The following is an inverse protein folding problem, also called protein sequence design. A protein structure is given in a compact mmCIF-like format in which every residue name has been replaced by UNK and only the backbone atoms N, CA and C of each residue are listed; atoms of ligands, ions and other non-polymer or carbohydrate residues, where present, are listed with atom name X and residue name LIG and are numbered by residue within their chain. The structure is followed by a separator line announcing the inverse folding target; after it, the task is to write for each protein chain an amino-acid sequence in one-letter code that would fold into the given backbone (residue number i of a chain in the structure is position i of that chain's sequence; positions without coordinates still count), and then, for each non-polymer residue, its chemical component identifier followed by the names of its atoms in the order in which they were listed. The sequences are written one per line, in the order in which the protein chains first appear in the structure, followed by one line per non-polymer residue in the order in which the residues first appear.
data_IF_962748367169
#
_entry.id   IF_962748367169
#
_cell.length_a   1.000
_cell.length_b   1.000
_cell.length_c   1.000
_cell.angle_alpha   90.00
_cell.angle_beta   90.00
_cell.angle_gamma   90.00
#
_symmetry.space_group_name_H-M   'P 1'
#
loop_
_entity.id
_entity.type
_entity.pdbx_description
1 polymer ?
#
# COMPACT_ATOMS: atom_id res chain seq x y z
N UNK A 1 19.57 29.25 -0.62
CA UNK A 1 19.02 29.03 0.05
C UNK A 1 19.31 27.40 0.23
N UNK A 2 19.82 26.61 1.67
CA UNK A 2 19.55 25.27 1.81
C UNK A 2 18.06 24.45 1.80
N UNK A 3 18.23 23.97 0.75
CA UNK A 3 16.65 22.59 -0.02
C UNK A 3 17.13 22.25 1.45
N UNK A 4 16.02 23.01 2.70
CA UNK A 4 15.49 21.89 4.16
C UNK A 4 14.98 20.83 3.53
N UNK A 5 15.69 19.74 3.63
CA UNK A 5 15.41 17.97 3.69
C UNK A 5 13.66 17.94 4.55
N UNK A 6 12.85 17.51 3.67
CA UNK A 6 11.61 17.41 4.42
C UNK A 6 11.45 15.73 5.12
N UNK A 7 11.79 15.47 6.07
CA UNK A 7 11.64 14.21 6.45
C UNK A 7 10.20 14.17 7.02
N UNK A 8 10.37 12.78 7.06
CA UNK A 8 8.79 12.07 7.57
C UNK A 8 9.19 10.73 7.91
N UNK A 9 8.35 10.20 9.21
CA UNK A 9 8.04 9.16 9.36
C UNK A 9 7.45 7.99 8.88
N UNK A 10 7.37 6.88 7.92
CA UNK A 10 6.25 5.82 7.43
C UNK A 10 6.63 5.05 8.06
N UNK A 11 5.69 4.77 8.11
CA UNK A 11 4.72 3.20 8.61
C UNK A 11 4.45 2.01 8.06
N UNK A 12 4.42 0.88 7.74
CA UNK A 12 3.71 -0.36 7.05
C UNK A 12 3.21 -0.80 7.75
N UNK A 13 1.72 -0.84 8.37
CA UNK A 13 1.07 -2.01 9.15
C UNK A 13 0.96 -3.15 7.82
N UNK A 14 0.95 -4.12 8.23
CA UNK A 14 0.96 -5.35 7.50
C UNK A 14 0.51 -6.62 8.17
N UNK A 15 -0.17 -7.25 7.81
CA UNK A 15 -0.56 -8.36 8.83
C UNK A 15 0.25 -9.66 9.58
N UNK A 16 1.42 -9.42 8.58
CA UNK A 16 2.61 -9.92 9.31
C UNK A 16 4.02 -9.48 10.09
N UNK A 17 3.73 -8.72 9.63
CA UNK A 17 4.78 -7.17 10.03
C UNK A 17 4.23 -5.78 10.13
N UNK A 18 4.78 -5.04 10.90
CA UNK A 18 4.64 -3.53 10.98
C UNK A 18 6.62 -2.85 10.73
N UNK A 19 6.27 -2.17 9.66
CA UNK A 19 7.41 -1.70 9.26
C UNK A 19 7.92 -0.09 9.73
N UNK A 20 8.94 0.71 9.62
CA UNK A 20 8.95 2.23 9.75
C UNK A 20 10.53 2.67 9.73
N UNK A 21 10.44 3.65 8.44
CA UNK A 21 12.02 4.30 8.91
C UNK A 21 11.75 5.63 8.73
N UNK A 22 12.63 6.62 8.44
CA UNK A 22 12.57 7.81 8.72
C UNK A 22 12.71 7.56 7.15
N UNK A 23 11.56 8.67 6.21
CA UNK A 23 11.92 9.22 4.88
C UNK A 23 12.35 10.29 4.52
N UNK A 24 13.23 10.73 3.77
CA UNK A 24 13.43 12.00 2.94
C UNK A 24 12.25 11.82 1.69
N UNK A 25 11.58 13.28 2.13
CA UNK A 25 9.99 12.89 0.87
C UNK A 25 10.40 13.73 -0.23
N UNK A 26 11.37 14.27 -0.22
CA UNK A 26 12.32 14.87 -0.99
C UNK A 26 12.43 13.98 -2.45
N UNK A 27 13.25 12.60 -2.09
CA UNK A 27 13.76 11.88 -2.67
C UNK A 27 13.47 10.22 -2.62
N UNK A 28 12.46 10.01 -1.61
CA UNK A 28 11.93 8.71 -1.66
C UNK A 28 13.04 7.99 -0.80
N UNK A 29 14.19 7.84 -0.54
CA UNK A 29 15.18 7.38 0.20
C UNK A 29 14.72 6.98 1.63
N UNK A 30 15.13 6.12 2.23
CA UNK A 30 15.31 5.63 3.40
C UNK A 30 16.32 6.20 4.40
N UNK A 31 16.36 7.27 4.91
CA UNK A 31 17.07 7.87 6.17
C UNK A 31 17.76 6.86 6.83
N UNK A 32 16.69 5.90 7.75
CA UNK A 32 17.11 5.35 8.52
C UNK A 32 17.13 3.31 8.09
N UNK A 33 17.50 2.59 8.71
CA UNK A 33 17.42 1.56 8.07
C UNK A 33 16.00 1.25 8.57
N UNK A 34 15.29 0.51 7.76
CA UNK A 34 13.60 -0.34 7.91
C UNK A 34 13.87 -1.22 9.22
N UNK A 35 13.20 -1.02 10.22
CA UNK A 35 12.76 -1.71 11.09
C UNK A 35 11.81 -2.41 11.01
N UNK A 36 11.77 -3.95 11.60
CA UNK A 36 9.96 -4.61 11.42
C UNK A 36 10.17 -5.48 13.05
N UNK A 37 8.94 -5.11 13.21
CA UNK A 37 8.20 -5.90 14.19
C UNK A 37 6.99 -7.01 13.90
N UNK A 38 7.13 -7.88 14.41
CA UNK A 38 5.72 -8.80 13.61
C UNK A 38 4.70 -8.08 14.48
N UNK A 39 3.51 -8.39 13.42
CA UNK A 39 1.98 -7.98 14.18
C UNK A 39 1.46 -9.07 14.92
N UNK A 40 1.13 -7.91 16.18
CA UNK A 40 0.39 -8.79 17.41
C UNK A 40 -0.57 -9.46 17.20
N UNK A 41 -0.77 -10.12 17.55
CA UNK A 41 -2.00 -11.20 17.45
C UNK A 41 -2.97 -11.72 18.59
N UNK A 42 -4.20 -10.75 18.79
CA UNK A 42 -4.93 -10.51 17.79
C UNK A 42 -4.40 -9.04 17.70
N UNK A 43 -4.88 -8.54 16.35
CA UNK A 43 -4.05 -7.14 15.70
C UNK A 43 -5.24 -6.01 16.08
N UNK A 44 -5.51 -5.84 17.38
CA UNK A 44 -6.41 -4.75 17.81
C UNK A 44 -6.20 -3.26 17.59
N UNK A 45 -6.82 -2.41 17.57
CA UNK A 45 -6.24 -0.97 17.41
C UNK A 45 -5.42 -1.13 18.56
N UNK A 46 -5.29 -1.30 20.13
CA UNK A 46 -4.67 -1.29 21.35
C UNK A 46 -3.07 -1.83 20.80
N UNK A 47 -3.11 -2.70 20.10
CA UNK A 47 -1.89 -4.26 20.16
C UNK A 47 -1.29 -3.57 19.04
N UNK A 48 -1.97 -2.80 17.94
CA UNK A 48 -0.83 -2.39 17.12
C UNK A 48 -0.41 -0.75 17.42
N UNK A 49 -1.39 0.48 17.80
CA UNK A 49 -0.51 1.38 18.16
C UNK A 49 0.41 1.04 19.22
N UNK A 50 0.56 -0.05 20.30
CA UNK A 50 1.55 -0.62 20.78
C UNK A 50 3.13 -0.39 20.59
N UNK A 51 3.25 -1.37 18.79
CA UNK A 51 4.24 -1.41 18.25
C UNK A 51 4.56 -0.13 17.20
N UNK A 52 3.13 0.80 17.27
CA UNK A 52 3.55 2.18 16.20
C UNK A 52 4.16 3.11 16.97
N UNK A 53 4.11 2.93 18.42
CA UNK A 53 4.64 4.13 19.26
C UNK A 53 6.00 3.55 19.42
N UNK A 54 6.18 2.05 19.68
CA UNK A 54 7.18 1.84 20.43
C UNK A 54 8.44 2.55 18.86
N UNK A 55 7.63 2.42 17.63
CA UNK A 55 8.79 2.26 16.53
C UNK A 55 9.19 4.19 16.72
N UNK A 56 8.54 5.31 16.92
CA UNK A 56 8.70 6.22 17.07
C UNK A 56 9.28 6.59 18.42
N UNK A 57 9.36 6.05 19.60
CA UNK A 57 10.03 6.33 20.52
C UNK A 57 11.55 5.66 20.37
N UNK A 58 11.56 4.33 19.84
CA UNK A 58 12.97 4.00 19.73
C UNK A 58 13.63 4.95 18.40
N UNK A 59 12.45 5.54 17.21
CA UNK A 59 13.12 6.31 16.44
C UNK A 59 13.81 7.60 16.92
N UNK A 60 13.04 8.23 18.24
CA UNK A 60 13.72 9.37 18.72
C UNK A 60 12.72 10.76 18.06
N UNK A 61 11.58 9.88 17.18
CA UNK A 61 11.42 11.04 16.14
C UNK A 61 9.70 12.10 16.59
N UNK A 62 10.04 12.95 16.32
CA UNK A 62 9.41 14.00 16.69
C UNK A 62 8.82 15.23 15.33
N UNK A 63 7.61 14.86 14.46
CA UNK A 63 7.15 15.11 13.22
C UNK A 63 6.02 14.15 12.86
N UNK A 64 5.64 14.88 11.62
CA UNK A 64 4.34 14.12 10.50
C UNK A 64 4.87 12.23 10.84
N UNK A 65 3.88 11.92 10.55
CA UNK A 65 3.89 10.28 10.31
C UNK A 65 2.75 10.22 9.86
N UNK A 66 3.18 9.03 8.45
CA UNK A 66 2.22 8.30 7.86
C UNK A 66 2.10 7.31 7.81
N UNK A 67 0.92 6.37 8.07
CA UNK A 67 0.98 5.00 8.55
C UNK A 67 -0.15 4.28 7.50
N UNK A 68 0.70 3.21 6.69
CA UNK A 68 -0.38 2.49 6.14
C UNK A 68 -1.86 1.62 7.11
N UNK A 69 -2.34 1.42 6.36
CA UNK A 69 -3.44 0.40 6.84
C UNK A 69 -3.99 -0.87 6.15
N UNK A 70 -3.75 -2.06 6.15
CA UNK A 70 -4.78 -2.79 5.41
C UNK A 70 -6.06 -2.87 5.37
N UNK A 71 -6.97 -1.40 4.94
CA UNK A 71 -8.28 -1.58 4.82
C UNK A 71 -8.72 -0.56 4.55
N UNK A 72 -9.63 0.10 4.19
CA UNK A 72 -10.28 0.89 3.72
C UNK A 72 -10.39 2.21 4.52
N UNK A 73 -9.86 3.61 4.19
CA UNK A 73 -9.89 4.42 5.02
C UNK A 73 -10.23 5.86 4.69
N UNK A 74 -11.27 5.91 5.47
CA UNK A 74 -12.19 6.89 4.73
C UNK A 74 -12.39 8.38 5.71
N UNK A 75 -11.62 9.01 5.34
CA UNK A 75 -11.64 10.39 6.40
C UNK A 75 -11.12 9.84 7.81
N UNK A 76 -9.54 9.11 7.69
CA UNK A 76 -9.03 8.52 9.15
C UNK A 76 -9.73 7.71 9.66
N UNK A 77 -11.16 7.07 9.15
CA UNK A 77 -12.08 5.92 9.80
C UNK A 77 -11.38 5.32 8.74
N UNK A 78 -11.06 3.34 9.60
CA UNK A 78 -11.30 2.22 8.78
C UNK A 78 -12.34 2.16 8.78
N UNK A 79 -12.85 1.53 7.54
CA UNK A 79 -14.23 1.26 6.76
C UNK A 79 -14.55 -0.65 6.54
N UNK A 80 -13.18 -0.99 6.40
CA UNK A 80 -13.00 -2.38 6.65
C UNK A 80 -11.82 -3.09 7.24
N UNK A 81 -11.94 -4.69 7.58
CA UNK A 81 -11.14 -5.35 8.67
C UNK A 81 -10.56 -6.50 7.98
N UNK A 82 -10.17 -6.70 6.62
CA UNK A 82 -10.68 -8.34 6.13
C UNK A 82 -9.22 -9.11 6.28
N UNK A 83 -8.69 -8.24 6.89
CA UNK A 83 -6.83 -8.62 7.64
C UNK A 83 -6.38 -8.15 8.96
N UNK A 84 -6.94 -7.50 9.45
CA UNK A 84 -6.85 -7.14 10.85
C UNK A 84 -8.17 -7.20 11.90
N UNK A 85 -7.63 -7.06 13.26
CA UNK A 85 -9.44 -7.36 14.19
C UNK A 85 -10.48 -6.70 12.98
N UNK A 86 -11.88 -6.98 13.79
CA UNK A 86 -12.97 -6.52 13.27
C UNK A 86 -12.92 -5.07 14.41
N UNK A 87 -12.69 -5.03 15.66
CA UNK A 87 -12.59 -3.87 16.34
C UNK A 87 -12.12 -2.30 15.87
N UNK A 88 -11.21 -2.60 14.53
CA UNK A 88 -10.89 -1.36 14.06
C UNK A 88 -12.07 -0.79 13.16
N UNK A 89 -13.43 -1.62 12.33
CA UNK A 89 -14.29 -1.19 12.05
C UNK A 89 -15.16 -0.15 12.55
N UNK A 90 -15.15 1.06 11.83
CA UNK A 90 -15.33 2.06 12.68
C UNK A 90 -14.49 3.17 13.54
N UNK A 91 -13.43 2.88 14.06
CA UNK A 91 -12.66 3.44 14.96
C UNK A 91 -11.99 4.63 13.80
N UNK A 92 -11.27 5.43 14.02
CA UNK A 92 -10.71 6.76 13.40
C UNK A 92 -9.47 6.41 13.81
N UNK A 93 -8.47 5.96 12.92
CA UNK A 93 -7.58 5.51 13.33
C UNK A 93 -5.95 6.76 13.20
N UNK A 94 -6.57 8.38 12.32
CA UNK A 94 -5.97 8.95 12.85
C UNK A 94 -5.90 9.72 13.75
N UNK A 95 -6.87 9.83 14.72
CA UNK A 95 -6.77 10.60 16.25
C UNK A 95 -6.39 9.07 17.06
N UNK A 96 -6.86 8.04 17.05
CA UNK A 96 -6.68 6.47 17.57
C UNK A 96 -5.42 6.50 18.00
N UNK A 97 -4.08 6.87 16.98
CA UNK A 97 -2.99 6.31 16.68
C UNK A 97 -2.19 7.91 17.52
N UNK A 98 -2.45 8.98 17.04
CA UNK A 98 -2.52 10.27 17.77
C UNK A 98 -2.26 10.69 19.08
N UNK A 99 -3.45 9.82 19.45
CA UNK A 99 -3.74 9.83 20.52
C UNK A 99 -2.42 8.94 21.84
N UNK A 100 -2.67 7.39 20.79
CA UNK A 100 -1.57 6.54 21.94
C UNK A 100 -0.34 7.50 21.67
N UNK A 101 -0.07 7.92 21.02
CA UNK A 101 1.56 8.70 20.59
C UNK A 101 1.64 9.45 22.26
N UNK A 102 0.29 10.40 21.97
CA UNK A 102 0.74 11.25 23.07
C UNK A 102 0.66 11.10 24.17
N UNK A 103 -0.06 9.99 24.52
CA UNK A 103 -0.28 9.26 25.76
C UNK A 103 0.95 8.56 26.49
N UNK A 104 2.26 8.19 25.36
CA UNK A 104 3.49 7.86 25.51
C UNK A 104 4.33 9.07 25.25
N UNK A 105 4.32 10.40 25.89
CA UNK A 105 4.95 11.56 25.61
C UNK A 105 5.72 11.65 24.02
N UNK A 106 5.18 11.15 23.03
CA UNK A 106 5.33 11.50 21.56
C UNK A 106 4.54 12.28 20.91
N UNK A 107 4.99 13.64 20.60
CA UNK A 107 3.90 14.26 19.97
C UNK A 107 4.43 14.27 18.34
N UNK A 108 3.95 13.49 18.16
CA UNK A 108 3.36 13.16 16.70
C UNK A 108 1.84 13.08 16.10
N UNK A 109 1.87 13.51 14.86
CA UNK A 109 0.08 13.56 14.48
C UNK A 109 0.55 12.45 13.15
N UNK A 110 -0.34 11.51 13.44
CA UNK A 110 -0.73 10.51 12.63
C UNK A 110 -1.45 10.25 11.67
N UNK A 111 -1.22 10.16 10.46
CA UNK A 111 -1.76 10.17 9.04
C UNK A 111 -2.16 9.13 8.70
N UNK A 112 -3.17 8.05 8.59
CA UNK A 112 -2.88 6.74 8.09
C UNK A 112 -3.85 6.78 6.58
N UNK A 113 -3.18 6.03 5.88
CA UNK A 113 -4.13 5.91 4.78
C UNK A 113 -4.15 4.37 4.10
N UNK A 114 -4.69 3.75 3.36
CA UNK A 114 -4.88 2.55 2.73
C UNK A 114 -3.21 1.93 2.46
N UNK A 115 -2.73 0.98 2.24
CA UNK A 115 -1.78 0.47 1.96
C UNK A 115 -1.08 0.51 0.24
N UNK A 116 -2.28 0.15 -0.52
CA UNK A 116 -2.10 0.09 -2.32
C UNK A 116 -1.91 1.63 -2.50
N UNK A 117 -3.14 2.72 -1.61
CA UNK A 117 -2.83 4.15 -2.06
C UNK A 117 -1.54 4.63 -1.53
N UNK A 118 -1.42 4.23 -0.21
CA UNK A 118 0.18 4.63 -0.46
C UNK A 118 1.15 3.98 -1.56
N UNK A 119 1.46 2.49 -1.87
CA UNK A 119 2.30 2.12 -2.84
C UNK A 119 1.64 3.73 -4.18
N UNK A 120 0.78 3.38 -4.69
CA UNK A 120 0.11 4.57 -5.72
C UNK A 120 1.51 5.75 -5.84
N UNK A 121 1.08 6.46 -4.89
CA UNK A 121 1.35 7.72 -3.83
C UNK A 121 3.22 7.99 -4.34
N UNK A 122 3.77 6.47 -3.51
CA UNK A 122 5.32 6.15 -4.04
C UNK A 122 5.35 5.91 -5.24
N UNK A 123 5.20 5.47 -6.02
CA UNK A 123 5.31 4.62 -7.64
C UNK A 123 4.73 6.29 -8.81
N UNK A 124 3.95 7.00 -8.55
CA UNK A 124 3.76 7.74 -9.30
C UNK A 124 4.50 9.04 -8.74
N UNK A 125 5.42 9.50 -7.45
CA UNK A 125 6.39 10.34 -7.23
C UNK A 125 8.14 9.81 -7.57
N UNK A 126 7.98 8.33 -7.27
CA UNK A 126 9.66 8.33 -7.70
C UNK A 126 9.80 6.84 -8.33
N UNK A 127 8.57 6.12 -8.90
CA UNK A 127 8.33 4.58 -9.10
C UNK A 127 7.91 4.83 -10.78
N UNK A 128 7.62 3.91 -10.79
CA UNK A 128 7.35 2.98 -12.47
C UNK A 128 6.35 3.72 -13.13
N UNK A 129 5.72 5.14 -12.37
CA UNK A 129 4.75 5.65 -12.57
C UNK A 129 4.49 7.11 -12.93
N UNK A 130 6.13 7.46 -12.36
CA UNK A 130 6.68 8.80 -12.61
C UNK A 130 6.69 9.29 -13.79
N UNK A 131 5.86 10.73 -13.87
CA UNK A 131 6.12 11.86 -15.07
C UNK A 131 4.84 10.64 -16.26
N UNK A 132 4.06 10.02 -15.86
CA UNK A 132 3.08 9.33 -16.07
C UNK A 132 1.66 10.54 -16.32
N UNK A 133 1.46 11.18 -18.16
CA UNK A 133 0.62 11.81 -17.51
C UNK A 133 -1.14 10.54 -17.51
N UNK A 134 -2.75 11.04 -17.70
CA UNK A 134 -3.56 10.22 -17.67
C UNK A 134 -3.46 9.12 -16.89
N UNK A 135 -4.31 8.11 -16.79
CA UNK A 135 -4.68 7.38 -15.98
C UNK A 135 -3.92 6.24 -15.51
N UNK A 136 -3.76 6.15 -14.47
CA UNK A 136 -2.16 5.14 -13.93
C UNK A 136 -3.30 4.40 -12.84
N UNK A 137 -3.21 2.50 -12.74
CA UNK A 137 -3.82 1.78 -12.07
C UNK A 137 -2.88 1.28 -11.74
N UNK A 138 -2.73 1.21 -10.46
CA UNK A 138 -1.39 0.35 -9.51
C UNK A 138 -1.84 -0.81 -9.10
N UNK A 139 -2.00 -1.98 -8.95
CA UNK A 139 -2.28 -3.33 -8.53
C UNK A 139 -1.34 -3.92 -7.72
N UNK A 140 -1.77 -4.32 -6.96
CA UNK A 140 -0.38 -5.58 -5.57
C UNK A 140 -0.99 -6.33 -5.51
N UNK A 141 -0.57 -7.38 -5.93
CA UNK A 141 -0.58 -8.87 -6.11
C UNK A 141 0.35 -9.66 -4.37
N UNK A 142 -1.04 -9.42 -3.96
CA UNK A 142 -0.92 -10.32 -2.41
C UNK A 142 -1.43 -11.47 -1.76
N UNK A 143 -1.92 -11.58 -0.78
CA UNK A 143 -3.37 -11.84 -0.05
C UNK A 143 -4.55 -11.85 -0.97
N UNK A 144 -4.96 -10.74 -1.24
CA UNK A 144 -5.67 -10.49 -1.66
C UNK A 144 -5.59 -9.65 -3.23
N UNK A 145 -6.23 -8.48 -4.03
CA UNK A 145 -5.58 -7.44 -4.88
C UNK A 145 -6.18 -6.06 -4.39
N UNK A 146 -5.04 -5.56 -4.15
CA UNK A 146 -4.67 -3.96 -3.56
C UNK A 146 -4.71 -3.22 -4.94
N UNK A 147 -5.79 -2.14 -5.25
CA UNK A 147 -5.36 -0.97 -5.67
C UNK A 147 -5.22 0.36 -5.59
N UNK A 148 -4.69 1.21 -6.65
CA UNK A 148 -4.59 2.88 -6.54
C UNK A 148 -4.81 2.85 -7.82
N UNK A 149 -5.82 4.50 -7.99
CA UNK A 149 -6.10 5.07 -8.85
C UNK A 149 -5.75 6.02 -9.11
N UNK A 150 -4.70 6.63 -10.24
CA UNK A 150 -3.99 8.05 -10.20
C UNK A 150 -4.46 8.52 -11.38
N UNK A 151 -4.75 9.71 -11.22
CA UNK A 151 -4.99 11.13 -12.63
C UNK A 151 -4.47 12.00 -12.58
N UNK A 152 -3.14 12.08 -13.68
CA UNK A 152 -1.82 12.59 -13.71
C UNK A 152 -1.50 13.01 -12.17
N UNK A 153 -0.84 11.86 -12.03
CA UNK A 153 -0.38 11.59 -10.47
C UNK A 153 -0.48 12.02 -9.63
N UNK A 154 -2.29 12.25 -9.70
CA UNK A 154 -2.51 12.56 -8.13
C UNK A 154 -3.98 11.17 -7.85
N UNK A 155 -3.50 10.72 -6.49
CA UNK A 155 -4.58 9.51 -5.70
C UNK A 155 -5.70 9.97 -5.91
N UNK A 156 -6.87 9.29 -6.61
CA UNK A 156 -8.35 8.79 -6.10
C UNK A 156 -8.10 7.57 -4.91
N UNK A 157 -8.61 8.11 -3.81
CA UNK A 157 -8.80 7.40 -2.77
C UNK A 157 -9.20 6.09 -2.45
N UNK A 158 -9.06 5.24 -2.39
CA UNK A 158 -9.90 3.76 -1.73
C UNK A 158 -10.65 3.53 -2.69
N UNK A 159 -9.70 2.93 -4.25
CA UNK A 159 -10.48 2.11 -5.23
C UNK A 159 -9.97 0.84 -4.60
N UNK A 160 -10.85 -0.41 -4.20
CA UNK A 160 -11.14 -1.49 -4.26
C UNK A 160 -11.40 -2.28 -5.32
N UNK A 161 -10.75 -2.00 -6.47
CA UNK A 161 -10.62 -3.08 -7.98
C UNK A 161 -10.64 -4.49 -8.04
N UNK A 162 -10.05 -4.69 -6.81
CA UNK A 162 -9.87 -6.18 -6.32
C UNK A 162 -11.08 -6.95 -6.04
N UNK A 163 -12.14 -6.30 -5.54
CA UNK A 163 -13.75 -6.72 -5.63
C UNK A 163 -14.53 -6.50 -6.32
N UNK A 164 -13.63 -6.31 -7.66
CA UNK A 164 -14.90 -6.43 -8.81
C UNK A 164 -15.37 -7.77 -9.26
N UNK A 165 -16.63 -7.92 -9.14
CA UNK A 165 -17.27 -9.16 -9.48
C UNK A 165 -16.75 -9.42 -11.24
N UNK A 166 -16.41 -10.77 -11.18
CA UNK A 166 -16.00 -10.84 -12.42
C UNK A 166 -16.25 -12.87 -12.49
N UNK A 167 -17.81 -13.04 -13.55
CA UNK A 167 -18.06 -14.62 -13.76
C UNK A 167 -18.56 -15.23 -12.12
N UNK A 168 -19.06 -14.45 -11.86
CA UNK A 168 -20.18 -13.88 -9.96
C UNK A 168 -19.19 -14.60 -8.96
N UNK A 169 -17.49 -13.80 -8.64
CA UNK A 169 -16.99 -13.86 -8.00
C UNK A 169 -16.35 -12.66 -7.74
N UNK A 170 -15.85 -12.43 -6.75
CA UNK A 170 -14.50 -11.38 -6.41
C UNK A 170 -13.54 -11.59 -7.19
N UNK A 171 -12.93 -10.65 -8.15
CA UNK A 171 -11.45 -10.78 -8.84
C UNK A 171 -10.48 -11.23 -8.44
N UNK A 172 -10.11 -11.20 -6.79
CA UNK A 172 -9.53 -11.63 -6.00
C UNK A 172 -8.94 -12.86 -5.26
N UNK A 173 -10.27 -13.41 -5.28
CA UNK A 173 -10.32 -14.70 -5.32
C UNK A 173 -9.89 -16.16 -6.28
N UNK A 174 -10.02 -15.40 -7.76
CA UNK A 174 -9.27 -16.27 -8.78
C UNK A 174 -7.55 -15.74 -8.92
N UNK A 175 -7.63 -14.77 -8.92
CA UNK A 175 -6.17 -13.73 -9.90
C UNK A 175 -5.23 -13.02 -8.12
N UNK A 176 -5.52 -13.32 -7.57
CA UNK A 176 -4.50 -12.80 -6.06
C UNK A 176 -3.59 -14.20 -6.37
N UNK A 177 -2.21 -13.80 -5.88
CA UNK A 177 -1.28 -14.38 -6.09
C UNK A 177 -1.43 -15.47 -4.97
N UNK A 178 -1.82 -15.05 -3.87
CA UNK A 178 -2.32 -16.83 -2.71
C UNK A 178 -2.94 -17.36 -3.37
N UNK A 179 -3.64 -17.03 -4.24
CA UNK A 179 -4.60 -18.38 -5.31
C UNK A 179 -3.67 -18.94 -5.96
N UNK A 180 -2.32 -18.60 -6.52
CA UNK A 180 -1.24 -19.37 -7.18
C UNK A 180 -0.39 -20.46 -6.44
N UNK A 181 0.06 -19.94 -4.75
CA UNK A 181 0.67 -20.47 -3.81
C UNK A 181 -0.53 -21.81 -3.39
N UNK A 182 -1.87 -21.54 -3.04
CA UNK A 182 -2.29 -22.67 -2.51
C UNK A 182 -3.53 -23.50 -3.47
N UNK A 183 -3.06 -24.40 -4.42
CA UNK A 183 -3.57 -25.32 -5.06
C UNK A 183 -3.45 -26.75 -4.76
N UNK A 184 -4.72 -27.35 -4.48
CA UNK A 184 -4.60 -29.03 -4.04
C UNK A 184 -3.36 -29.37 -4.77
N UNK A 185 -2.68 -29.26 -5.79
CA UNK A 185 -1.78 -29.58 -6.36
C UNK A 185 -0.64 -29.55 -6.31
N UNK A 186 -0.50 -28.15 -5.02
CA UNK A 186 0.94 -27.88 -5.09
C UNK A 186 0.63 -26.16 -5.67
N UNK A 187 1.72 -25.60 -6.27
CA UNK A 187 1.77 -24.60 -6.44
C UNK A 187 1.95 -23.99 -8.16
N UNK A 188 0.36 -23.14 -8.14
CA UNK A 188 0.27 -23.06 -9.50
C UNK A 188 1.74 -22.91 -10.41
N UNK A 189 1.22 -22.87 -11.62
CA UNK A 189 2.32 -22.46 -12.54
C UNK A 189 2.21 -20.84 -12.77
N UNK A 190 3.56 -20.19 -13.37
CA UNK A 190 3.17 -18.63 -13.79
C UNK A 190 2.04 -18.60 -14.63
N UNK A 191 2.31 -19.32 -16.14
CA UNK A 191 1.36 -19.01 -17.40
C UNK A 191 0.11 -19.35 -16.70
N UNK A 192 -0.71 -20.59 -15.97
CA UNK A 192 -1.62 -20.74 -15.72
C UNK A 192 -2.32 -19.56 -14.54
N UNK A 193 -1.85 -19.03 -14.04
CA UNK A 193 -2.08 -18.06 -13.35
C UNK A 193 -2.22 -16.63 -14.01
N UNK A 194 -1.35 -16.44 -15.06
CA UNK A 194 -1.39 -15.28 -15.71
C UNK A 194 -2.61 -15.72 -16.29
N UNK A 195 -2.92 -16.25 -16.94
CA UNK A 195 -4.43 -16.37 -17.61
C UNK A 195 -5.75 -15.94 -16.63
N UNK A 196 -5.77 -16.29 -15.93
CA UNK A 196 -6.33 -15.11 -14.79
C UNK A 196 -6.44 -13.93 -14.23
N UNK A 197 -4.99 -13.66 -14.37
CA UNK A 197 -4.72 -12.29 -13.95
C UNK A 197 -5.09 -11.28 -15.23
N UNK A 198 -5.09 -11.71 -16.84
CA UNK A 198 -4.71 -11.32 -17.92
C UNK A 198 -6.83 -11.25 -17.84
N UNK A 199 -7.46 -12.53 -17.67
CA UNK A 199 -8.84 -12.12 -17.54
C UNK A 199 -9.22 -10.85 -16.61
N UNK A 200 -8.76 -10.25 -15.86
CA UNK A 200 -9.11 -9.90 -15.01
C UNK A 200 -8.56 -8.45 -15.07
N UNK A 201 -7.07 -8.02 -15.74
CA UNK A 201 -6.67 -6.70 -15.86
C UNK A 201 -7.34 -6.37 -17.31
N UNK A 202 -7.80 -7.37 -18.26
CA UNK A 202 -8.25 -6.77 -19.51
C UNK A 202 -9.84 -6.57 -18.98
N UNK A 203 -10.36 -6.87 -18.13
CA UNK A 203 -12.13 -6.14 -17.36
C UNK A 203 -11.00 -4.60 -17.25
N UNK A 204 -10.72 -4.66 -15.97
CA UNK A 204 -9.93 -3.10 -16.04
C UNK A 204 -9.63 -2.46 -17.05
N UNK A 205 -8.98 -3.00 -17.51
CA UNK A 205 -8.47 -2.31 -19.15
C UNK A 205 -10.07 -1.64 -19.59
N UNK A 206 -10.77 -2.41 -19.85
CA UNK A 206 -12.12 -2.59 -20.56
C UNK A 206 -12.96 -1.22 -19.75
N UNK A 207 -12.55 -1.10 -18.31
CA UNK A 207 -13.57 -0.27 -17.50
C UNK A 207 -12.99 1.00 -17.86
N UNK A 208 -11.50 1.07 -17.48
CA UNK A 208 -10.44 2.53 -17.18
C UNK A 208 -9.86 2.65 -18.54
N UNK A 209 -9.71 2.14 -19.55
CA UNK A 209 -8.67 2.63 -20.51
C UNK A 209 -7.71 3.08 -20.01
N UNK A 210 -6.53 2.61 -19.08
CA UNK A 210 -5.41 3.51 -18.49
C UNK A 210 -4.45 3.66 -18.87
N UNK A 211 -3.92 4.10 -18.93
CA UNK A 211 -2.44 5.41 -19.64
C UNK A 211 -1.44 3.64 -19.69
N UNK A 212 -1.03 3.69 -17.85
CA UNK A 212 -0.12 2.39 -17.84
C UNK A 212 -1.24 1.76 -16.31
N UNK A 213 -0.65 0.31 -16.55
CA UNK A 213 -0.40 -0.80 -15.26
C UNK A 213 0.55 -0.29 -14.38
N UNK A 214 0.62 -0.40 -13.24
CA UNK A 214 1.56 -0.63 -12.26
C UNK A 214 1.37 -2.10 -11.64
N UNK A 215 1.97 -3.26 -11.70
CA UNK A 215 2.22 -4.28 -10.74
C UNK A 215 3.30 -4.67 -9.84
N UNK A 216 2.49 -4.61 -8.54
CA UNK A 216 3.10 -4.49 -7.37
C UNK A 216 2.55 -5.54 -6.57
N UNK A 217 3.37 -6.03 -5.22
CA UNK A 217 3.03 -6.93 -4.49
C UNK A 217 4.06 -8.08 -4.26
N UNK A 218 4.41 -9.28 -3.54
CA UNK A 218 5.62 -10.28 -3.40
C UNK A 218 5.69 -10.70 -5.03
N UNK A 219 4.53 -10.59 -5.62
CA UNK A 219 5.08 -11.30 -6.92
C UNK A 219 5.27 -10.80 -8.43
N UNK A 220 5.93 -9.50 -8.42
CA UNK A 220 6.24 -8.06 -9.09
C UNK A 220 7.77 -8.53 -8.81
N UNK A 221 8.35 -9.09 -8.35
CA UNK A 221 9.78 -9.95 -7.94
C UNK A 221 9.95 -10.90 -9.05
N UNK A 222 8.93 -11.33 -9.72
CA UNK A 222 9.03 -12.67 -10.95
C UNK A 222 8.59 -11.84 -11.61
N UNK A 223 8.00 -10.85 -12.10
CA UNK A 223 7.41 -9.97 -13.05
C UNK A 223 7.67 -10.41 -14.50
N UNK A 224 9.33 -11.01 -14.81
CA UNK A 224 9.53 -11.42 -16.15
C UNK A 224 9.02 -13.02 -16.69
N UNK A 225 8.70 -13.47 -15.50
CA UNK A 225 8.03 -14.56 -15.73
C UNK A 225 6.02 -14.78 -15.64
N UNK A 226 5.83 -13.85 -16.00
CA UNK A 226 4.26 -13.54 -16.16
C UNK A 226 3.92 -12.68 -16.45
N UNK A 227 4.16 -11.52 -16.87
CA UNK A 227 3.86 -9.90 -17.04
C UNK A 227 3.97 -9.87 -19.05
N UNK A 228 4.72 -10.46 -19.66
CA UNK A 228 4.89 -10.91 -20.79
C UNK A 228 3.90 -11.85 -21.15
N UNK A 229 3.54 -12.69 -20.52
CA UNK A 229 2.08 -13.17 -21.20
C UNK A 229 0.96 -12.71 -20.95
N UNK A 230 0.24 -11.65 -20.44
CA UNK A 230 -0.91 -10.71 -20.83
C UNK A 230 -0.73 -10.08 -21.88
N UNK A 231 -1.99 -10.47 -22.29
CA UNK A 231 -2.77 -9.62 -23.39
C UNK A 231 -3.26 -8.25 -23.28
N UNK A 232 -2.70 -7.56 -22.88
CA UNK A 232 -3.25 -5.78 -22.97
C UNK A 232 -3.23 -5.30 -23.82
N UNK A 233 -4.06 -4.12 -24.11
CA UNK A 233 -3.72 -2.79 -24.95
C UNK A 233 -2.46 -2.04 -24.20
N UNK A 234 -2.72 -1.78 -23.05
CA UNK A 234 -1.92 -1.00 -22.33
C UNK A 234 -1.03 -1.32 -22.07
N UNK A 235 -0.08 -0.69 -21.67
CA UNK A 235 1.42 -1.34 -21.51
C UNK A 235 1.41 -1.37 -19.71
N UNK A 236 2.23 -2.45 -19.47
CA UNK A 236 2.40 -3.03 -17.94
C UNK A 236 4.04 -2.51 -17.44
N UNK A 237 4.33 -2.24 -16.70
CA UNK A 237 5.43 -2.23 -15.65
C UNK A 237 5.56 -2.73 -14.29
N UNK A 238 6.30 -3.07 -13.97
CA UNK A 238 6.56 -4.15 -12.19
C UNK A 238 6.85 -2.45 -11.70
N UNK A 239 6.44 -2.51 -10.14
CA UNK A 239 6.54 -1.48 -9.26
C UNK A 239 8.07 -1.44 -8.91
N UNK A 240 8.52 0.20 -8.91
CA UNK A 240 10.04 -0.14 -8.59
C UNK A 240 10.40 -0.07 -7.16
N UNK A 241 9.99 0.73 -6.84
CA UNK A 241 9.80 0.45 -4.96
C UNK A 241 9.64 -0.47 -3.83
N UNK A 242 9.33 -1.62 -4.56
CA UNK A 242 9.08 -3.01 -3.64
C UNK A 242 8.37 -2.54 -2.54
N UNK A 243 8.94 -3.18 -1.69
CA UNK A 243 8.97 -3.19 0.28
C UNK A 243 9.11 -2.00 0.22
N UNK A 244 9.14 -1.32 0.16
CA UNK A 244 9.35 0.47 0.87
C UNK A 244 8.34 1.27 0.33
N UNK A 245 7.45 0.91 -0.66
CA UNK A 245 6.66 1.29 -1.41
C UNK A 245 5.47 2.17 0.03
N UNK A 246 5.10 1.52 0.44
CA UNK A 246 4.22 1.72 1.61
C UNK A 246 4.91 2.71 2.55
N UNK A 247 6.05 2.63 2.76
CA UNK A 247 6.77 3.76 3.98
C UNK A 247 6.93 4.42 3.22
N UNK A 248 7.08 4.95 2.53
CA UNK A 248 7.54 6.14 1.17
C UNK A 248 6.24 6.89 0.80
N UNK A 249 5.34 6.26 0.66
CA UNK A 249 4.08 6.48 0.36
C UNK A 249 3.21 7.25 1.69
N UNK A 250 3.04 6.77 2.74
CA UNK A 250 2.78 6.80 3.93
C UNK A 250 3.59 8.27 4.46
N UNK A 251 4.83 8.46 4.37
CA UNK A 251 5.52 9.20 5.00
C UNK A 251 5.11 10.70 3.59
N UNK A 252 5.32 10.40 2.58
CA UNK A 252 4.92 11.44 1.65
C UNK A 252 3.68 12.10 1.65
N UNK A 253 1.95 11.30 2.36
CA UNK A 253 1.05 11.65 2.06
C UNK A 253 0.96 12.83 3.84
N UNK A 254 1.53 12.14 4.57
CA UNK A 254 1.75 12.47 5.99
C UNK A 254 2.69 14.14 5.60
N UNK A 255 3.80 14.27 4.79
CA UNK A 255 4.45 15.57 4.71
C UNK A 255 3.25 16.16 4.06
N UNK A 256 2.83 16.07 2.89
CA UNK A 256 2.09 16.89 2.50
C UNK A 256 0.68 17.21 3.03
N UNK A 257 0.25 16.63 4.09
CA UNK A 257 -1.33 17.09 4.26
C UNK A 257 -0.19 17.96 5.83
N UNK A 258 0.94 18.34 6.30
CA UNK A 258 1.25 18.83 7.09
C UNK A 258 1.99 20.11 6.59
N UNK A 259 2.13 20.41 5.28
CA UNK A 259 2.08 21.41 4.68
C UNK A 259 1.44 22.44 4.22
N UNK A 260 0.02 21.89 4.20
CA UNK A 260 -1.21 22.36 3.81
C UNK A 260 -1.67 23.12 4.95
#
# INVERSE_FOLDING_TARGET
MSDATVQAFGIDIGGSGIKGALVDTTTGTLVTPRKRIVTPQPSTPAAVADVLVSLLIEAGWHGCVGATFPAVIQHGIARSAANVDKSWIGTDADEYFTKAAAERGSNNDVYVLNDADAAGIAEARFGAAKGVSGVVILLTFGTGIGSALLLDGVLVPNTELGHLELDGVDAEKRAAASVRETTKTGKMSYKKWAERVNRYMQHVEHLFTPDLFVVGGGVSKDAEKWVPLLELQTPVKPAELLNDAGIVGAAIAASERHGE
#
